data_IF_751087967407
#
_entry.id   IF_751087967407
#
_cell.length_a   1.000
_cell.length_b   1.000
_cell.length_c   1.000
_cell.angle_alpha   90.00
_cell.angle_beta   90.00
_cell.angle_gamma   90.00
#
_symmetry.space_group_name_H-M   'P 1'
#
loop_
_entity.id
_entity.type
_entity.pdbx_description
1 polymer ?
#
# COMPACT_ATOMS: atom_id res chain seq x y z
N UNK A 1 -14.17 11.59 -1.15
CA UNK A 1 -13.46 10.09 -0.57
C UNK A 1 -12.45 9.87 -1.26
N UNK A 2 -11.19 10.21 -0.96
CA UNK A 2 -10.02 9.04 -2.07
C UNK A 2 -9.90 7.92 -1.59
N UNK A 3 -9.61 7.40 -2.31
CA UNK A 3 -9.12 5.61 -1.92
C UNK A 3 -7.61 5.54 -2.63
N UNK A 4 -6.70 5.06 -2.05
CA UNK A 4 -5.69 4.57 -2.39
C UNK A 4 -5.16 2.68 -1.98
N UNK A 5 -5.15 2.41 -3.07
CA UNK A 5 -4.62 1.11 -3.07
C UNK A 5 -3.40 0.78 -3.40
N UNK A 6 -2.59 -0.46 -2.32
CA UNK A 6 -1.23 -0.39 -2.64
C UNK A 6 -1.39 -1.73 -2.48
N UNK A 7 -0.38 -2.64 -3.99
CA UNK A 7 -0.51 -3.89 -3.41
C UNK A 7 1.01 -4.24 -3.26
N UNK A 8 1.50 -5.03 -2.42
CA UNK A 8 2.78 -5.35 -1.95
C UNK A 8 2.90 -6.74 -1.89
N UNK A 9 4.24 -7.54 -2.14
CA UNK A 9 4.39 -8.52 -1.88
C UNK A 9 4.08 -9.34 -0.62
N UNK A 10 3.48 -10.39 -0.31
CA UNK A 10 3.04 -10.85 0.74
C UNK A 10 4.45 -11.33 1.98
N UNK A 11 4.14 -10.89 3.29
CA UNK A 11 5.42 -10.99 4.20
C UNK A 11 6.89 -10.27 3.89
N UNK A 12 6.65 -9.15 2.84
CA UNK A 12 7.46 -8.33 3.05
C UNK A 12 7.46 -7.19 3.94
N UNK A 13 6.28 -6.82 4.23
CA UNK A 13 6.54 -5.58 5.31
C UNK A 13 6.01 -5.72 6.83
N UNK A 14 6.40 -5.75 7.59
CA UNK A 14 5.78 -5.77 8.92
C UNK A 14 4.51 -5.24 9.71
N UNK A 15 3.92 -5.78 10.64
CA UNK A 15 2.78 -4.77 11.08
C UNK A 15 3.15 -3.23 10.95
N UNK A 16 4.27 -3.17 11.84
CA UNK A 16 4.20 -1.72 11.80
C UNK A 16 4.27 -1.08 10.73
N UNK A 17 5.18 -1.54 9.55
CA UNK A 17 5.43 -0.95 8.63
C UNK A 17 4.65 -0.73 7.68
N UNK A 18 3.41 -1.75 7.61
CA UNK A 18 1.90 -1.64 7.10
C UNK A 18 1.09 -0.33 7.29
N UNK A 19 1.29 0.09 9.13
CA UNK A 19 1.04 0.78 9.32
C UNK A 19 1.32 2.32 9.11
N UNK A 20 2.47 2.31 8.99
CA UNK A 20 3.44 3.58 8.66
C UNK A 20 3.14 4.31 6.92
N UNK A 21 3.22 2.80 6.64
CA UNK A 21 2.88 3.31 4.92
C UNK A 21 1.15 3.69 5.05
N UNK A 22 0.20 3.45 5.40
CA UNK A 22 -0.86 3.99 5.67
C UNK A 22 -1.11 4.84 6.24
N UNK A 23 -0.15 5.47 7.11
CA UNK A 23 -0.25 7.13 7.61
C UNK A 23 0.51 7.85 6.97
N UNK A 24 1.08 7.46 5.96
CA UNK A 24 2.29 8.51 5.01
C UNK A 24 1.37 8.36 3.98
N UNK A 25 0.53 7.33 3.60
CA UNK A 25 -0.38 7.87 2.40
C UNK A 25 -1.02 8.63 2.74
N UNK A 26 -1.72 8.91 3.65
CA UNK A 26 -2.92 9.42 3.99
C UNK A 26 -2.34 10.99 3.97
N UNK A 27 -1.36 11.06 5.16
CA UNK A 27 -0.86 12.49 5.34
C UNK A 27 -0.71 13.25 3.53
N UNK A 28 -0.36 12.57 2.57
CA UNK A 28 0.52 13.07 1.67
C UNK A 28 -0.69 13.30 0.81
N UNK A 29 -2.01 12.30 0.74
CA UNK A 29 -3.31 12.73 -0.12
C UNK A 29 -3.88 13.74 0.37
N UNK A 30 -3.66 13.88 1.82
CA UNK A 30 -4.55 14.67 2.27
C UNK A 30 -3.92 16.38 2.39
N UNK A 31 -2.27 16.25 2.40
CA UNK A 31 -1.89 17.33 2.07
C UNK A 31 -1.85 17.87 0.32
N UNK A 32 -2.01 17.14 -0.26
CA UNK A 32 -2.04 17.43 -1.94
C UNK A 32 -3.78 18.41 -2.14
N UNK A 33 -4.61 17.63 -1.22
CA UNK A 33 -6.04 17.90 -1.63
C UNK A 33 -6.17 19.28 -0.65
N UNK A 34 -5.38 19.26 0.06
CA UNK A 34 -5.55 20.97 1.50
C UNK A 34 -6.91 19.96 1.85
N UNK A 35 -6.68 18.94 2.92
CA UNK A 35 -7.59 18.62 3.73
C UNK A 35 -7.20 18.47 4.75
N UNK A 36 -7.61 19.07 5.85
CA UNK A 36 -7.59 18.50 7.74
C UNK A 36 -7.17 17.12 7.94
N UNK A 37 -6.07 17.06 8.86
CA UNK A 37 -5.68 15.45 9.27
C UNK A 37 -6.47 14.97 9.59
N UNK A 38 -8.07 14.94 9.67
CA UNK A 38 -9.31 14.58 9.50
C UNK A 38 -10.10 13.65 8.32
N UNK A 39 -9.47 14.43 7.60
CA UNK A 39 -10.09 14.23 6.40
C UNK A 39 -10.33 12.82 6.20
N UNK A 40 -11.24 12.22 5.24
CA UNK A 40 -11.33 10.74 5.26
C UNK A 40 -10.59 10.27 3.47
N UNK A 41 -9.50 9.42 4.12
CA UNK A 41 -9.00 9.37 3.34
C UNK A 41 -8.77 7.47 3.42
N UNK A 42 -9.66 6.79 2.55
CA UNK A 42 -8.89 5.07 2.99
C UNK A 42 -7.63 4.84 1.71
N UNK A 43 -6.82 3.63 2.95
CA UNK A 43 -5.54 3.59 2.29
C UNK A 43 -5.97 1.97 2.18
N UNK A 44 -5.65 0.81 1.62
CA UNK A 44 -5.57 -0.52 1.51
C UNK A 44 -4.97 -0.82 1.08
N UNK A 45 -3.53 -1.69 1.74
CA UNK A 45 -2.51 -2.59 1.52
C UNK A 45 -3.17 -4.27 1.00
N UNK A 46 -3.00 -4.39 -0.15
CA UNK A 46 -3.36 -6.01 -0.47
C UNK A 46 -1.76 -6.64 -0.58
N UNK A 47 -1.86 -7.57 -0.05
CA UNK A 47 -0.61 -8.29 0.08
C UNK A 47 -0.71 -9.95 -0.84
N UNK A 48 -0.29 -9.76 -1.90
CA UNK A 48 -0.10 -10.25 -3.16
C UNK A 48 1.27 -11.52 -2.92
N UNK A 49 0.27 -13.18 -3.00
CA UNK A 49 1.38 -13.97 -2.74
C UNK A 49 2.47 -14.54 -3.52
N UNK A 50 3.63 -14.42 -3.27
CA UNK A 50 4.71 -14.98 -4.23
C UNK A 50 3.92 -15.80 -5.43
N UNK A 51 4.05 -15.83 -6.79
CA UNK A 51 3.94 -16.78 -7.88
C UNK A 51 2.73 -15.79 -8.30
N UNK A 52 1.90 -14.99 -7.37
CA UNK A 52 0.84 -13.81 -8.30
C UNK A 52 1.50 -12.94 -8.75
N UNK A 53 2.76 -12.80 -9.28
CA UNK A 53 3.22 -11.58 -10.02
C UNK A 53 3.90 -11.67 -10.78
N UNK A 54 3.44 -10.84 -11.35
CA UNK A 54 4.26 -11.30 -13.06
C UNK A 54 5.19 -9.71 -13.69
N UNK A 55 5.76 -9.66 -13.98
CA UNK A 55 6.75 -8.06 -15.05
C UNK A 55 7.23 -9.23 -16.21
N UNK A 56 6.22 -8.48 -17.18
CA UNK A 56 6.97 -8.92 -18.29
C UNK A 56 6.75 -10.31 -18.69
N UNK A 57 5.96 -10.93 -18.00
CA UNK A 57 6.07 -12.45 -18.24
C UNK A 57 6.52 -13.35 -17.54
N UNK A 58 7.82 -12.49 -16.70
CA UNK A 58 8.25 -12.90 -15.54
C UNK A 58 7.55 -13.31 -14.45
N UNK A 59 7.39 -14.32 -13.62
CA UNK A 59 6.65 -14.58 -12.74
C UNK A 59 8.10 -14.33 -11.67
N UNK A 60 7.32 -13.47 -10.22
CA UNK A 60 7.86 -13.04 -9.26
C UNK A 60 7.63 -13.32 -8.20
N UNK A 61 8.46 -14.35 -7.39
CA UNK A 61 8.68 -14.48 -5.63
C UNK A 61 9.56 -14.36 -5.23
N UNK A 62 9.47 -12.90 -4.50
CA UNK A 62 10.04 -12.40 -3.55
C UNK A 62 11.16 -13.13 -2.46
N UNK A 63 9.66 -13.89 -2.10
CA UNK A 63 9.77 -14.87 -0.71
C UNK A 63 9.97 -16.51 -1.00
N UNK A 64 10.87 -17.21 -0.60
CA UNK A 64 10.91 -18.35 -0.89
C UNK A 64 10.51 -19.13 0.21
#
# INVERSE_FOLDING_TARGET
MPVAKVHVPEGVLTADQRRSLIRGIHEVINAVEKRPPTGQTYVLINEVPGGDWGNAGTVYAPRS
#
